data_IF_565039531212
#
_entry.id   IF_565039531212
#
_cell.length_a   1.000
_cell.length_b   1.000
_cell.length_c   1.000
_cell.angle_alpha   90.00
_cell.angle_beta   90.00
_cell.angle_gamma   90.00
#
_symmetry.space_group_name_H-M   'P 1'
#
loop_
_entity.id
_entity.type
_entity.pdbx_description
1 polymer ?
#
# COMPACT_ATOMS: atom_id res chain seq x y z
N UNK A 1 15.41 -37.42 -35.21
CA UNK A 1 13.87 -37.48 -34.34
C UNK A 1 12.34 -37.04 -35.22
N UNK A 2 11.86 -35.79 -35.62
CA UNK A 2 11.28 -35.59 -36.53
C UNK A 2 10.98 -35.94 -38.04
N UNK A 3 12.15 -36.28 -38.40
CA UNK A 3 12.63 -36.79 -40.00
C UNK A 3 12.47 -38.51 -39.65
N UNK A 4 12.96 -38.97 -38.91
CA UNK A 4 12.37 -40.77 -38.69
C UNK A 4 10.86 -40.84 -38.34
N UNK A 5 10.48 -39.95 -37.80
CA UNK A 5 8.84 -40.11 -37.75
C UNK A 5 8.30 -40.06 -38.50
N UNK A 6 8.56 -38.77 -39.37
CA UNK A 6 8.29 -38.66 -40.84
C UNK A 6 8.41 -39.80 -41.91
N UNK A 7 9.91 -40.51 -41.43
CA UNK A 7 10.20 -41.62 -42.68
C UNK A 7 9.02 -43.17 -41.94
N UNK A 8 8.90 -42.83 -40.72
CA UNK A 8 7.91 -44.17 -40.39
C UNK A 8 6.31 -43.76 -40.72
N UNK A 9 6.28 -42.53 -41.11
CA UNK A 9 4.60 -42.55 -40.96
C UNK A 9 3.95 -42.68 -42.94
N UNK A 10 5.21 -42.05 -43.34
CA UNK A 10 5.12 -42.65 -45.10
C UNK A 10 5.22 -43.92 -45.72
N UNK A 11 6.34 -44.44 -44.80
CA UNK A 11 6.54 -46.11 -45.10
C UNK A 11 5.07 -46.84 -44.31
N UNK A 12 4.64 -46.07 -43.55
CA UNK A 12 3.03 -46.88 -42.56
C UNK A 12 1.84 -46.50 -44.07
N UNK A 13 2.01 -45.44 -44.35
CA UNK A 13 1.07 -44.79 -45.12
C UNK A 13 1.03 -45.68 -46.78
N UNK A 14 2.58 -45.81 -47.09
CA UNK A 14 2.48 -46.59 -48.40
C UNK A 14 2.18 -48.33 -48.13
N UNK A 15 2.65 -48.87 -47.29
CA UNK A 15 1.98 -50.18 -46.63
C UNK A 15 0.37 -49.93 -46.93
N UNK A 16 0.10 -49.50 -46.06
CA UNK A 16 -1.77 -49.13 -46.08
C UNK A 16 -2.16 -48.89 -47.12
N UNK A 17 -1.89 -48.03 -48.22
CA UNK A 17 -2.17 -47.66 -49.67
C UNK A 17 -2.26 -49.09 -50.52
N UNK A 18 -0.71 -49.99 -50.20
CA UNK A 18 -0.88 -51.37 -51.13
C UNK A 18 -2.30 -52.34 -50.82
N UNK A 19 -1.88 -52.45 -49.36
CA UNK A 19 -3.35 -53.32 -48.74
C UNK A 19 -4.33 -52.86 -48.91
N UNK A 20 -4.96 -51.71 -48.89
CA UNK A 20 -6.06 -51.15 -49.15
C UNK A 20 -6.65 -50.94 -50.74
N UNK A 21 -5.17 -51.16 -52.08
CA UNK A 21 -5.36 -51.01 -53.23
C UNK A 21 -5.75 -52.97 -53.55
N UNK A 22 -5.05 -53.51 -52.75
CA UNK A 22 -5.12 -54.96 -53.05
C UNK A 22 -6.44 -55.70 -52.38
N UNK A 23 -6.75 -55.15 -51.45
CA UNK A 23 -8.34 -55.61 -50.98
C UNK A 23 -9.33 -55.01 -51.68
N UNK A 24 -9.42 -54.24 -52.48
CA UNK A 24 -10.14 -53.51 -53.54
C UNK A 24 -9.99 -54.19 -54.59
N UNK A 25 -9.14 -54.96 -55.22
CA UNK A 25 -8.79 -55.49 -56.52
C UNK A 25 -9.47 -57.01 -55.98
N UNK A 26 -8.96 -57.25 -54.82
CA UNK A 26 -10.09 -58.60 -54.36
C UNK A 26 -11.50 -58.48 -53.96
N UNK A 27 -11.80 -56.87 -53.20
CA UNK A 27 -13.29 -57.34 -53.43
C UNK A 27 -14.11 -56.58 -54.83
N UNK A 28 -13.31 -56.02 -56.07
CA UNK A 28 -14.10 -55.73 -57.53
C UNK A 28 -13.72 -56.43 -58.64
N UNK A 29 -12.54 -57.39 -58.37
CA UNK A 29 -11.80 -57.63 -59.95
C UNK A 29 -12.20 -59.37 -59.79
N UNK A 30 -12.26 -60.27 -60.65
CA UNK A 30 -12.36 -61.76 -60.58
C UNK A 30 -11.32 -62.50 -59.94
N UNK A 31 -11.33 -63.18 -59.70
CA UNK A 31 -10.37 -64.38 -59.26
C UNK A 31 -9.25 -64.52 -60.08
N UNK A 32 -9.40 -64.66 -61.32
CA UNK A 32 -8.39 -65.14 -62.19
C UNK A 32 -7.52 -63.64 -62.49
N UNK A 33 -8.44 -62.69 -63.03
CA UNK A 33 -7.48 -61.39 -62.82
C UNK A 33 -6.66 -61.10 -61.72
N UNK A 34 -7.03 -61.36 -60.49
CA UNK A 34 -6.34 -60.85 -58.77
C UNK A 34 -4.68 -61.92 -59.25
N UNK A 35 -5.47 -63.51 -59.59
CA UNK A 35 -4.40 -64.62 -59.91
C UNK A 35 -2.54 -63.76 -60.67
N UNK A 36 -3.07 -63.81 -62.00
CA UNK A 36 -2.26 -63.43 -62.71
C UNK A 36 -1.96 -61.89 -62.38
N UNK A 37 -2.46 -61.09 -61.47
CA UNK A 37 -1.81 -59.90 -61.17
C UNK A 37 -0.93 -59.93 -59.72
N UNK A 38 -1.20 -61.04 -59.08
CA UNK A 38 -0.32 -61.35 -58.05
C UNK A 38 1.10 -62.45 -58.27
N UNK A 39 0.77 -62.75 -59.58
CA UNK A 39 1.65 -64.00 -60.38
C UNK A 39 2.95 -62.94 -61.55
N UNK A 40 2.40 -61.75 -61.78
CA UNK A 40 3.08 -60.97 -62.53
C UNK A 40 3.75 -60.35 -61.59
N UNK A 41 3.49 -59.69 -60.16
CA UNK A 41 4.26 -58.62 -59.15
C UNK A 41 5.37 -59.49 -58.27
N UNK A 42 4.89 -60.71 -58.27
CA UNK A 42 5.51 -61.98 -57.05
C UNK A 42 5.92 -63.33 -58.25
N UNK A 43 7.17 -62.75 -59.07
CA UNK A 43 7.53 -63.95 -60.22
C UNK A 43 7.99 -65.11 -59.36
N UNK A 44 8.16 -66.25 -59.85
CA UNK A 44 8.97 -67.55 -58.81
C UNK A 44 10.56 -67.50 -59.10
N UNK A 45 11.13 -66.41 -59.86
CA UNK A 45 12.25 -66.84 -60.26
C UNK A 45 13.27 -65.51 -59.69
N UNK A 46 12.62 -64.70 -59.09
CA UNK A 46 13.39 -63.88 -57.89
C UNK A 46 13.31 -62.38 -58.59
N UNK A 47 13.21 -61.69 -59.73
CA UNK A 47 13.31 -61.00 -60.51
C UNK A 47 12.32 -59.89 -60.92
N UNK A 48 11.99 -59.48 -59.16
CA UNK A 48 10.80 -58.15 -59.11
C UNK A 48 11.13 -57.30 -60.23
N UNK A 49 10.46 -56.87 -61.21
CA UNK A 49 10.14 -55.57 -61.78
C UNK A 49 9.88 -54.31 -60.91
N UNK A 50 10.70 -53.15 -60.65
CA UNK A 50 10.83 -52.07 -59.98
C UNK A 50 9.16 -51.08 -60.40
N UNK A 51 8.71 -51.84 -59.55
CA UNK A 51 7.43 -50.28 -59.58
C UNK A 51 6.03 -50.55 -58.76
N UNK A 52 5.52 -51.94 -58.71
CA UNK A 52 4.33 -52.31 -57.98
C UNK A 52 4.80 -53.71 -57.01
N UNK A 53 4.67 -53.42 -55.90
CA UNK A 53 4.61 -54.66 -54.83
C UNK A 53 3.35 -54.94 -54.45
N UNK A 54 3.45 -56.59 -53.96
CA UNK A 54 1.86 -57.21 -53.70
C UNK A 54 1.80 -57.55 -52.57
N UNK A 55 0.94 -57.05 -51.41
CA UNK A 55 1.43 -58.19 -50.11
C UNK A 55 0.94 -59.71 -49.78
N UNK A 56 0.21 -59.70 -50.84
CA UNK A 56 -0.45 -60.59 -50.56
C UNK A 56 0.18 -62.25 -51.69
N UNK A 57 0.47 -63.27 -51.02
CA UNK A 57 1.20 -64.53 -51.93
C UNK A 57 0.38 -65.42 -51.46
N UNK A 58 -0.15 -66.26 -52.53
CA UNK A 58 -0.60 -67.47 -52.34
C UNK A 58 -0.32 -68.88 -53.04
N UNK A 59 -0.29 -69.99 -52.72
CA UNK A 59 -0.01 -70.74 -52.68
C UNK A 59 -0.50 -71.48 -54.20
N UNK A 60 -1.89 -71.24 -54.19
CA UNK A 60 -2.84 -72.35 -55.32
C UNK A 60 -4.01 -71.00 -55.38
N UNK A 61 -4.56 -70.92 -57.05
CA UNK A 61 -5.40 -70.23 -57.54
C UNK A 61 -7.13 -70.77 -56.32
N UNK A 62 -7.17 -71.82 -56.13
CA UNK A 62 -8.39 -72.58 -55.49
C UNK A 62 -7.80 -71.68 -53.38
N UNK A 63 -7.25 -71.06 -52.89
CA UNK A 63 -6.79 -70.54 -51.72
C UNK A 63 -6.98 -69.19 -52.06
N UNK A 64 -7.05 -68.57 -53.57
CA UNK A 64 -7.13 -67.22 -53.58
C UNK A 64 -8.35 -66.91 -53.67
N UNK A 65 -9.25 -67.70 -54.48
CA UNK A 65 -10.82 -68.06 -55.07
C UNK A 65 -11.02 -67.89 -53.23
N UNK A 66 -11.03 -68.68 -52.37
CA UNK A 66 -11.80 -69.18 -51.01
C UNK A 66 -11.46 -67.63 -50.25
N UNK A 67 -10.10 -67.61 -50.40
CA UNK A 67 -10.02 -66.19 -49.41
C UNK A 67 -10.81 -64.93 -49.45
N UNK A 68 -11.03 -64.68 -51.13
CA UNK A 68 -11.52 -63.61 -51.98
C UNK A 68 -13.46 -63.56 -51.78
N UNK A 69 -13.79 -65.01 -51.57
CA UNK A 69 -15.33 -65.11 -51.03
C UNK A 69 -15.27 -64.55 -49.74
N UNK A 70 -14.20 -65.45 -48.93
CA UNK A 70 -14.84 -65.04 -47.32
C UNK A 70 -14.53 -63.14 -47.23
N UNK A 71 -13.81 -62.50 -48.26
CA UNK A 71 -13.34 -61.60 -48.00
C UNK A 71 -14.64 -60.28 -48.29
N UNK A 72 -14.93 -60.79 -49.69
CA UNK A 72 -16.44 -59.93 -50.08
C UNK A 72 -17.74 -59.82 -49.01
N UNK A 73 -18.11 -62.18 -48.56
CA UNK A 73 -19.12 -61.92 -47.78
C UNK A 73 -19.14 -60.86 -46.74
N UNK A 74 -17.95 -60.51 -45.77
CA UNK A 74 -17.62 -60.00 -44.87
C UNK A 74 -17.63 -58.46 -45.36
N UNK A 75 -17.50 -57.86 -45.98
CA UNK A 75 -17.55 -56.32 -46.45
C UNK A 75 -18.71 -55.81 -46.53
N UNK A 76 -19.59 -56.82 -47.52
CA UNK A 76 -20.88 -56.67 -48.15
C UNK A 76 -22.08 -56.53 -46.62
N UNK A 77 -21.69 -57.43 -45.51
CA UNK A 77 -22.76 -57.49 -44.51
C UNK A 77 -22.59 -56.70 -43.82
N UNK A 78 -21.61 -56.12 -43.48
CA UNK A 78 -20.98 -55.45 -42.11
C UNK A 78 -21.18 -53.44 -42.90
N UNK A 79 -21.34 -53.33 -43.95
CA UNK A 79 -21.96 -51.69 -44.53
C UNK A 79 -23.17 -51.88 -44.42
N UNK A 80 -24.31 -52.46 -44.25
CA UNK A 80 -25.75 -52.92 -44.18
C UNK A 80 -26.03 -52.50 -42.51
N UNK A 81 -25.42 -53.03 -42.19
CA UNK A 81 -26.21 -52.95 -40.67
C UNK A 81 -25.28 -51.31 -39.97
N UNK A 82 -24.21 -51.15 -40.51
CA UNK A 82 -23.74 -50.03 -40.09
C UNK A 82 -24.67 -48.79 -40.53
N UNK A 83 -25.07 -48.70 -42.06
CA UNK A 83 -26.21 -48.42 -42.35
C UNK A 83 -27.54 -47.83 -42.23
N UNK A 84 -27.72 -48.99 -41.55
CA UNK A 84 -29.15 -49.16 -40.99
C UNK A 84 -29.07 -48.48 -39.66
N UNK A 85 -28.47 -48.66 -38.94
CA UNK A 85 -28.27 -47.84 -37.32
C UNK A 85 -27.59 -46.21 -37.35
N UNK A 86 -27.36 -45.81 -38.15
CA UNK A 86 -27.09 -44.68 -38.56
C UNK A 86 -27.94 -43.68 -38.86
N UNK A 87 -29.28 -44.42 -39.76
CA UNK A 87 -30.83 -43.83 -40.10
C UNK A 87 -31.29 -44.23 -38.98
N UNK A 88 -31.88 -44.55 -38.09
CA UNK A 88 -32.23 -45.04 -37.25
C UNK A 88 -31.87 -43.94 -36.04
N UNK A 89 -30.47 -43.92 -35.40
CA UNK A 89 -30.21 -43.10 -35.03
C UNK A 89 -30.69 -41.20 -35.22
N UNK A 90 -30.28 -40.79 -36.61
CA UNK A 90 -31.24 -39.63 -37.27
C UNK A 90 -32.48 -39.60 -37.13
N UNK A 91 -32.92 -40.62 -36.94
CA UNK A 91 -34.82 -40.46 -37.17
C UNK A 91 -34.83 -39.81 -35.60
N UNK A 92 -34.53 -40.85 -34.49
CA UNK A 92 -34.82 -40.46 -33.29
C UNK A 92 -34.13 -39.42 -32.95
N UNK A 93 -33.39 -38.41 -33.53
CA UNK A 93 -32.97 -36.94 -32.85
C UNK A 93 -33.97 -35.99 -33.58
N UNK A 94 -34.99 -36.57 -34.96
CA UNK A 94 -35.63 -35.64 -35.42
C UNK A 94 -36.78 -35.61 -34.55
N UNK A 95 -37.38 -36.55 -34.07
CA UNK A 95 -38.56 -36.26 -33.46
C UNK A 95 -38.16 -36.06 -31.64
N UNK A 96 -37.45 -36.22 -31.46
CA UNK A 96 -37.39 -36.68 -29.81
C UNK A 96 -36.47 -35.74 -28.70
N UNK A 97 -36.29 -33.97 -29.66
CA UNK A 97 -35.64 -32.97 -29.02
C UNK A 97 -36.86 -32.48 -27.57
N UNK A 98 -36.45 -32.34 -26.73
CA UNK A 98 -36.65 -31.17 -26.30
C UNK A 98 -36.28 -29.81 -26.09
N UNK A 99 -36.92 -28.98 -26.88
CA UNK A 99 -36.69 -27.44 -27.23
C UNK A 99 -36.33 -26.92 -25.64
N UNK A 100 -35.01 -26.88 -25.37
CA UNK A 100 -34.53 -26.08 -24.32
C UNK A 100 -34.08 -24.40 -25.02
N UNK A 101 -34.89 -23.64 -24.36
CA UNK A 101 -35.07 -22.28 -25.07
C UNK A 101 -34.01 -21.78 -24.08
N UNK A 102 -32.88 -22.03 -24.74
CA UNK A 102 -31.48 -21.04 -24.53
C UNK A 102 -31.27 -19.44 -24.40
N UNK A 103 -31.71 -18.53 -23.95
CA UNK A 103 -31.69 -17.10 -23.73
C UNK A 103 -30.04 -16.99 -25.00
N UNK A 104 -29.93 -16.60 -25.69
CA UNK A 104 -28.48 -16.30 -26.50
C UNK A 104 -28.99 -14.92 -26.74
N UNK A 105 -28.24 -14.21 -25.83
CA UNK A 105 -28.26 -12.82 -25.80
C UNK A 105 -27.09 -12.17 -27.08
N UNK A 106 -27.31 -11.74 -27.92
CA UNK A 106 -26.10 -10.94 -28.41
C UNK A 106 -26.02 -9.85 -28.54
N UNK A 107 -25.91 -8.92 -26.87
CA UNK A 107 -26.07 -7.55 -26.97
C UNK A 107 -25.06 -6.72 -27.61
N UNK A 108 -24.99 -6.38 -28.86
CA UNK A 108 -24.81 -5.35 -29.62
C UNK A 108 -24.67 -3.99 -29.24
N UNK A 109 -24.04 -3.17 -28.35
CA UNK A 109 -23.98 -1.82 -27.92
C UNK A 109 -23.07 -0.86 -28.85
N UNK A 110 -24.34 -0.44 -29.36
CA UNK A 110 -23.31 0.36 -30.69
C UNK A 110 -23.91 1.73 -30.03
N UNK A 111 -24.38 2.41 -28.94
CA UNK A 111 -24.66 3.41 -28.55
C UNK A 111 -24.74 3.49 -27.40
N UNK A 112 -24.61 4.71 -26.04
CA UNK A 112 -24.70 4.90 -25.14
C UNK A 112 -26.01 6.25 -24.83
N UNK A 113 -26.53 6.48 -26.03
CA UNK A 113 -27.58 7.44 -25.82
C UNK A 113 -28.83 6.86 -25.66
N UNK A 114 -29.08 5.69 -25.00
CA UNK A 114 -30.64 4.87 -24.43
C UNK A 114 -30.76 5.88 -23.21
N UNK A 115 -31.80 6.32 -23.41
CA UNK A 115 -32.60 6.81 -21.90
C UNK A 115 -33.07 5.68 -20.79
N UNK A 116 -33.26 6.37 -20.02
CA UNK A 116 -33.59 5.99 -18.69
C UNK A 116 -35.33 4.97 -18.90
N UNK A 117 -35.57 4.16 -19.48
CA UNK A 117 -36.88 3.17 -19.28
C UNK A 117 -37.43 2.64 -18.05
N UNK A 118 -38.38 3.03 -17.66
CA UNK A 118 -38.81 2.58 -16.26
C UNK A 118 -39.27 1.29 -16.62
N UNK A 119 -39.65 0.21 -18.08
CA UNK A 119 -40.77 -0.47 -17.88
C UNK A 119 -39.11 -2.03 -17.80
N UNK A 120 -39.99 -3.33 -16.92
CA UNK A 120 -39.05 -4.05 -16.80
C UNK A 120 -39.59 -5.06 -17.75
N UNK A 121 -38.27 -5.88 -18.28
CA UNK A 121 -38.80 -7.07 -19.59
C UNK A 121 -39.37 -8.06 -19.00
N UNK A 122 -40.34 -8.36 -19.05
CA UNK A 122 -41.64 -9.44 -19.06
C UNK A 122 -41.77 -10.34 -20.28
N UNK A 123 -40.84 -11.11 -21.18
CA UNK A 123 -41.17 -11.39 -22.37
C UNK A 123 -41.50 -12.92 -22.28
N UNK A 124 -43.27 -13.13 -22.51
CA UNK A 124 -43.76 -14.42 -22.71
C UNK A 124 -43.19 -15.56 -23.88
N UNK A 125 -42.38 -15.14 -25.05
CA UNK A 125 -41.70 -15.41 -26.32
C UNK A 125 -40.71 -14.65 -26.35
N UNK A 126 -40.20 -14.99 -28.11
CA UNK A 126 -38.79 -14.04 -28.47
C UNK A 126 -39.20 -13.04 -29.30
N UNK A 127 -38.78 -11.89 -28.26
CA UNK A 127 -39.26 -10.99 -29.03
C UNK A 127 -37.77 -9.92 -29.48
N UNK A 128 -37.68 -9.43 -30.89
CA UNK A 128 -36.66 -8.77 -31.39
C UNK A 128 -37.06 -7.18 -31.31
N UNK A 129 -35.97 -6.49 -31.60
CA UNK A 129 -36.19 -4.73 -30.89
C UNK A 129 -35.83 -4.57 -30.14
N UNK A 130 -36.48 -5.12 -28.69
CA UNK A 130 -36.20 -4.65 -27.40
C UNK A 130 -35.33 -3.25 -27.45
N UNK A 131 -35.25 -2.36 -27.12
CA UNK A 131 -34.83 -0.87 -26.84
C UNK A 131 -34.53 -0.02 -25.50
N UNK A 132 -35.14 -1.11 -24.79
CA UNK A 132 -35.58 -0.46 -23.12
C UNK A 132 -34.70 -0.64 -22.11
N UNK A 133 -33.39 0.20 -22.26
CA UNK A 133 -32.07 -0.15 -21.06
C UNK A 133 -31.42 0.82 -20.83
N UNK A 134 -31.19 0.97 -19.33
CA UNK A 134 -30.61 2.37 -18.84
C UNK A 134 -29.15 1.92 -18.74
N UNK A 135 -28.24 2.55 -19.96
CA UNK A 135 -27.16 2.57 -20.39
C UNK A 135 -26.28 3.45 -19.39
N UNK A 136 -27.01 4.64 -19.04
CA UNK A 136 -26.13 6.01 -17.86
C UNK A 136 -26.79 6.68 -17.37
N UNK A 137 -26.52 6.95 -16.27
CA UNK A 137 -27.09 8.89 -15.18
C UNK A 137 -26.79 9.45 -16.50
N UNK A 138 -28.54 10.27 -15.93
CA UNK A 138 -28.18 11.64 -16.50
C UNK A 138 -27.48 12.92 -16.50
N UNK A 139 -26.78 12.84 -15.47
CA UNK A 139 -25.52 13.43 -15.39
C UNK A 139 -24.00 12.96 -16.52
N UNK A 140 -23.95 12.02 -16.73
CA UNK A 140 -23.04 11.36 -17.76
C UNK A 140 -23.32 11.90 -18.93
N UNK A 141 -22.52 11.73 -19.66
CA UNK A 141 -22.07 12.17 -20.84
C UNK A 141 -21.49 11.05 -21.54
N UNK A 142 -21.87 10.35 -22.36
CA UNK A 142 -21.05 8.62 -23.02
C UNK A 142 -21.31 9.19 -24.41
N UNK A 143 -20.44 9.46 -25.13
CA UNK A 143 -20.50 9.41 -27.04
C UNK A 143 -19.00 8.85 -27.10
N UNK A 144 -17.81 9.83 -28.20
CA UNK A 144 -17.20 9.68 -28.53
C UNK A 144 -15.67 9.85 -27.12
N UNK A 145 -16.44 9.84 -25.78
CA UNK A 145 -15.39 10.25 -24.32
C UNK A 145 -16.52 10.42 -23.54
N UNK A 146 -16.13 9.47 -22.23
CA UNK A 146 -16.99 9.28 -21.03
C UNK A 146 -16.55 10.78 -20.91
N UNK A 147 -18.02 12.25 -20.23
CA UNK A 147 -17.37 13.29 -19.63
C UNK A 147 -18.71 13.50 -18.80
N UNK A 148 -18.19 14.07 -17.44
CA UNK A 148 -19.55 14.64 -16.45
C UNK A 148 -19.84 15.84 -16.70
N UNK A 149 -21.08 15.92 -17.39
CA UNK A 149 -22.06 17.65 -17.64
C UNK A 149 -21.38 18.05 -16.71
N UNK A 150 -20.64 19.36 -17.16
CA UNK A 150 -20.00 20.36 -16.47
C UNK A 150 -21.21 21.05 -15.38
N UNK A 151 -21.19 21.26 -14.01
CA UNK A 151 -22.56 21.94 -13.80
C UNK A 151 -21.99 23.61 -13.67
N UNK A 152 -21.74 24.11 -14.88
CA UNK A 152 -21.15 25.70 -15.17
C UNK A 152 -21.67 26.71 -13.83
N UNK A 153 -21.71 26.74 -12.22
CA UNK A 153 -22.54 27.53 -11.49
C UNK A 153 -20.81 28.58 -11.35
N UNK A 154 -21.94 29.87 -11.39
CA UNK A 154 -20.88 31.13 -10.72
C UNK A 154 -21.40 31.40 -9.39
N UNK A 155 -20.07 30.57 -8.42
CA UNK A 155 -20.69 30.89 -6.77
C UNK A 155 -19.39 32.27 -6.41
N UNK A 156 -20.45 33.51 -6.32
CA UNK A 156 -19.68 34.29 -5.71
C UNK A 156 -19.34 34.43 -4.16
N UNK A 157 -17.89 34.05 -4.11
CA UNK A 157 -17.32 33.71 -3.17
C UNK A 157 -16.81 35.16 -2.67
N UNK A 158 -17.66 36.18 -1.21
CA UNK A 158 -16.98 37.17 -1.42
C UNK A 158 -16.14 37.40 0.36
N UNK A 159 -16.36 36.94 0.83
CA UNK A 159 -15.88 36.45 2.54
C UNK A 159 -15.48 35.43 2.80
N UNK A 160 -14.60 35.48 4.06
CA UNK A 160 -13.75 34.72 4.66
C UNK A 160 -14.63 33.38 4.88
N UNK A 161 -15.69 33.93 4.92
CA UNK A 161 -16.99 33.27 5.62
C UNK A 161 -17.69 32.03 4.27
N UNK A 162 -17.95 32.82 2.99
CA UNK A 162 -18.18 31.98 2.29
C UNK A 162 -17.78 30.71 1.42
N UNK A 163 -16.22 30.80 2.41
CA UNK A 163 -15.33 29.68 1.82
C UNK A 163 -15.61 28.49 3.40
N UNK A 164 -15.81 29.05 3.98
CA UNK A 164 -15.70 27.90 5.49
C UNK A 164 -17.08 27.34 5.28
N UNK A 165 -18.82 27.63 5.09
CA UNK A 165 -19.81 27.04 5.56
C UNK A 165 -20.18 26.03 4.91
N UNK A 166 -19.26 25.42 3.97
CA UNK A 166 -19.87 23.84 2.81
C UNK A 166 -18.56 22.87 3.19
N UNK A 167 -18.18 22.90 3.98
CA UNK A 167 -17.32 21.85 4.00
C UNK A 167 -15.54 21.51 2.98
N UNK A 168 -14.46 21.76 3.85
CA UNK A 168 -13.23 21.44 3.47
C UNK A 168 -12.71 21.44 1.98
N UNK A 169 -12.74 22.78 1.63
CA UNK A 169 -11.91 23.17 0.38
C UNK A 169 -10.43 22.68 0.06
N UNK A 170 -10.47 21.10 -0.17
CA UNK A 170 -9.03 20.94 -0.66
C UNK A 170 -8.50 21.55 -2.03
N UNK A 171 -8.66 23.21 -1.96
CA UNK A 171 -8.41 24.26 -3.30
C UNK A 171 -8.02 25.34 -1.86
N UNK A 172 -6.73 25.75 -2.35
CA UNK A 172 -6.24 27.09 -1.93
C UNK A 172 -6.46 28.39 -3.27
N UNK A 173 -6.92 29.61 -2.54
CA UNK A 173 -6.51 30.61 -3.36
C UNK A 173 -5.19 30.95 -3.73
N UNK A 174 -4.14 31.41 -4.21
CA UNK A 174 -2.94 31.96 -4.82
C UNK A 174 -2.87 33.07 -6.19
N UNK A 175 -2.76 33.72 -5.91
CA UNK A 175 -2.81 34.69 -6.80
C UNK A 175 -3.45 35.44 -7.90
N UNK A 176 -4.50 34.81 -7.45
CA UNK A 176 -6.03 35.04 -7.77
C UNK A 176 -6.77 33.90 -8.52
N UNK A 177 -6.05 32.74 -8.84
CA UNK A 177 -6.18 31.56 -8.76
C UNK A 177 -6.57 30.46 -7.81
N UNK A 178 -7.49 29.72 -8.09
CA UNK A 178 -8.07 28.61 -7.20
C UNK A 178 -7.01 27.27 -7.76
N UNK A 179 -6.43 26.75 -6.89
CA UNK A 179 -5.43 25.47 -6.60
C UNK A 179 -5.65 24.47 -5.83
N UNK A 180 -5.88 23.23 -6.30
CA UNK A 180 -5.93 22.38 -5.20
C UNK A 180 -4.72 22.21 -4.22
N UNK A 181 -4.96 22.11 -2.69
CA UNK A 181 -4.10 21.75 -1.73
C UNK A 181 -3.54 20.65 -1.74
N UNK A 182 -1.86 20.93 -1.49
CA UNK A 182 -0.92 19.75 -1.67
C UNK A 182 -1.02 18.71 -0.31
N UNK A 183 -0.79 17.53 -0.36
CA UNK A 183 -0.98 16.26 0.51
C UNK A 183 0.49 16.16 1.03
N UNK A 184 0.98 16.04 1.86
CA UNK A 184 2.03 15.71 2.85
C UNK A 184 3.02 15.18 1.99
N UNK A 185 4.56 15.88 1.73
CA UNK A 185 5.42 15.33 1.04
C UNK A 185 5.67 16.50 -0.15
N UNK A 186 4.55 16.64 -0.82
CA UNK A 186 4.48 17.99 -1.97
C UNK A 186 5.37 19.53 -2.17
N UNK A 187 5.66 19.62 -2.38
CA UNK A 187 7.06 20.90 -2.41
C UNK A 187 5.87 21.97 -2.47
N UNK A 188 6.11 22.84 -1.87
CA UNK A 188 5.56 24.23 -1.04
C UNK A 188 6.63 25.37 -1.19
N UNK A 189 5.92 26.47 -1.26
CA UNK A 189 6.25 27.69 -1.38
C UNK A 189 6.09 28.58 -0.22
N UNK A 190 4.81 28.69 0.27
CA UNK A 190 4.14 29.10 1.39
C UNK A 190 2.84 27.91 1.89
N UNK A 191 2.52 28.34 3.67
CA UNK A 191 2.06 27.22 4.40
C UNK A 191 0.14 27.01 3.52
N UNK A 192 -0.39 28.11 2.70
CA UNK A 192 -1.47 27.75 2.29
C UNK A 192 -1.57 27.01 0.42
N UNK A 193 -0.77 26.83 0.68
CA UNK A 193 -0.57 25.60 -0.60
C UNK A 193 -0.71 23.94 0.02
N UNK A 194 -0.60 23.96 1.31
CA UNK A 194 -0.50 22.33 1.58
C UNK A 194 -2.05 22.75 2.49
N UNK A 195 -2.56 20.93 2.80
CA UNK A 195 -3.83 20.90 3.05
C UNK A 195 -3.96 21.13 4.50
N UNK A 196 -2.57 21.11 5.54
CA UNK A 196 -2.99 21.17 7.07
C UNK A 196 -2.15 22.92 7.15
N UNK A 197 -1.83 23.91 6.17
CA UNK A 197 -1.67 25.32 6.48
C UNK A 197 -0.38 25.31 6.37
N UNK A 198 0.90 24.51 6.59
CA UNK A 198 2.84 23.85 6.93
C UNK A 198 3.04 23.25 6.06
N UNK A 199 4.02 24.72 5.90
CA UNK A 199 5.26 24.58 4.84
C UNK A 199 6.30 24.61 5.33
N UNK A 200 6.76 23.85 5.32
CA UNK A 200 8.52 23.65 6.16
C UNK A 200 9.54 23.20 5.53
N UNK A 201 10.71 23.63 4.52
CA UNK A 201 11.74 23.81 4.14
C UNK A 201 11.48 22.84 2.87
N UNK A 202 10.30 23.93 2.40
CA UNK A 202 9.66 23.90 1.01
C UNK A 202 8.88 22.69 0.64
N UNK A 203 8.32 21.81 2.11
CA UNK A 203 7.84 20.78 2.23
C UNK A 203 6.29 20.75 2.81
N UNK A 204 4.88 20.17 2.32
CA UNK A 204 4.10 20.32 3.44
C UNK A 204 4.01 19.21 4.43
N UNK A 205 4.50 19.51 5.49
CA UNK A 205 4.21 18.55 6.79
C UNK A 205 2.98 18.70 7.27
N UNK A 206 2.73 17.46 7.66
CA UNK A 206 1.16 17.16 8.66
C UNK A 206 1.43 18.19 9.55
N UNK A 207 0.51 18.33 10.42
CA UNK A 207 0.61 18.85 11.95
C UNK A 207 0.36 18.18 12.97
N UNK A 208 1.58 18.06 13.92
CA UNK A 208 1.71 17.51 14.95
C UNK A 208 0.32 17.27 15.74
N UNK A 209 -0.58 15.97 15.67
CA UNK A 209 -1.93 15.57 16.28
C UNK A 209 -2.32 14.41 17.20
N UNK A 210 -3.31 14.39 17.23
CA UNK A 210 -3.60 13.20 18.13
C UNK A 210 -3.60 11.49 16.89
N UNK A 211 -4.09 12.05 15.93
CA UNK A 211 -3.65 11.56 14.70
C UNK A 211 -2.42 11.08 14.30
N UNK A 212 -1.78 11.82 13.92
CA UNK A 212 0.02 11.62 13.83
C UNK A 212 0.44 10.09 14.12
N UNK A 213 0.76 9.05 13.18
CA UNK A 213 1.00 8.17 13.12
C UNK A 213 2.59 8.24 13.52
N UNK A 214 2.79 7.40 14.20
CA UNK A 214 3.97 6.50 15.16
C UNK A 214 4.86 6.55 13.97
N UNK A 215 6.14 7.32 14.40
CA UNK A 215 7.10 6.67 12.84
C UNK A 215 7.28 7.87 11.98
N UNK A 216 6.43 8.76 11.49
CA UNK A 216 6.03 9.59 10.83
C UNK A 216 6.66 11.09 11.48
N UNK A 217 7.35 11.84 10.68
CA UNK A 217 7.26 13.27 11.00
C UNK A 217 6.19 14.36 11.03
N UNK A 218 6.46 15.05 11.58
CA UNK A 218 4.79 16.26 11.81
C UNK A 218 5.21 17.53 12.06
N UNK A 219 4.95 18.53 12.08
CA UNK A 219 5.26 19.75 12.34
C UNK A 219 4.13 20.30 13.30
N UNK A 220 5.48 21.32 14.20
CA UNK A 220 4.99 21.85 15.47
C UNK A 220 5.74 23.17 15.66
N UNK A 221 4.83 24.58 15.66
CA UNK A 221 4.89 25.69 15.32
C UNK A 221 6.48 26.22 14.77
N UNK A 222 6.56 25.26 13.69
CA UNK A 222 7.53 25.75 12.65
C UNK A 222 8.34 25.47 12.04
N UNK A 223 8.77 24.13 13.52
CA UNK A 223 9.78 23.47 13.46
C UNK A 223 9.02 21.28 13.21
N UNK A 224 9.69 20.84 12.55
CA UNK A 224 9.59 19.34 12.22
C UNK A 224 9.80 18.47 12.65
N UNK A 225 9.35 17.75 14.09
CA UNK A 225 10.17 16.63 14.59
C UNK A 225 8.94 15.35 14.10
N UNK A 226 10.46 14.31 14.33
CA UNK A 226 10.03 12.99 14.11
C UNK A 226 9.67 12.18 15.17
N UNK A 227 8.69 11.32 15.08
CA UNK A 227 8.49 10.50 16.35
C UNK A 227 8.51 8.75 16.11
N UNK A 228 8.72 8.12 17.62
CA UNK A 228 9.10 6.87 17.63
C UNK A 228 8.37 6.56 18.23
N UNK A 229 8.07 5.04 18.08
CA UNK A 229 7.28 3.87 19.02
C UNK A 229 8.18 3.35 19.74
N UNK A 230 8.17 3.72 21.09
CA UNK A 230 8.41 2.84 22.44
C UNK A 230 7.64 2.12 23.28
N UNK A 231 7.52 0.71 23.25
CA UNK A 231 6.78 -0.12 23.64
C UNK A 231 4.74 0.44 22.87
N UNK A 232 4.04 0.92 23.71
CA UNK A 232 2.51 1.19 23.44
C UNK A 232 2.83 2.91 23.16
N UNK A 233 3.60 3.64 23.72
CA UNK A 233 3.96 4.92 23.65
C UNK A 233 4.82 5.34 22.40
N UNK A 234 4.57 6.96 21.92
CA UNK A 234 4.59 7.38 20.82
C UNK A 234 5.56 8.82 21.53
N UNK A 235 7.06 8.94 21.13
CA UNK A 235 7.61 10.18 22.01
C UNK A 235 8.30 10.92 20.78
N UNK A 236 8.08 12.14 20.66
CA UNK A 236 9.41 13.25 20.04
C UNK A 236 10.55 12.25 20.03
N UNK A 237 11.22 11.88 18.68
CA UNK A 237 12.67 11.66 18.55
C UNK A 237 13.39 12.93 19.07
N UNK A 238 13.19 14.29 18.89
CA UNK A 238 14.10 15.19 19.28
C UNK A 238 13.44 16.03 20.72
N UNK A 239 14.32 17.21 20.85
CA UNK A 239 13.73 18.23 22.38
C UNK A 239 13.09 18.84 21.40
N UNK A 240 11.75 19.50 22.14
CA UNK A 240 10.91 20.38 22.10
C UNK A 240 12.11 22.02 21.93
N UNK A 241 11.02 22.57 20.94
CA UNK A 241 11.86 24.25 20.25
C UNK A 241 10.97 25.23 20.04
N UNK A 242 9.41 24.93 20.81
CA UNK A 242 8.59 25.88 20.54
C UNK A 242 8.73 26.99 21.23
N UNK A 243 8.60 28.06 20.71
CA UNK A 243 8.64 29.73 21.29
C UNK A 243 6.79 30.17 22.06
N UNK A 244 6.22 29.25 21.23
CA UNK A 244 4.92 29.40 21.55
C UNK A 244 3.63 28.50 21.93
N UNK A 245 3.11 29.16 23.07
CA UNK A 245 1.90 27.66 23.34
C UNK A 245 1.11 27.38 22.41
N UNK A 246 0.21 25.92 22.74
CA UNK A 246 -0.41 25.67 21.71
C UNK A 246 -1.11 26.43 21.03
N UNK A 247 -2.00 27.29 21.85
CA UNK A 247 -2.95 28.74 21.47
C UNK A 247 -2.44 29.69 20.41
N UNK A 248 -0.94 29.74 20.39
CA UNK A 248 -0.10 30.70 19.33
C UNK A 248 0.46 31.72 20.13
N UNK A 249 -0.20 31.61 21.57
CA UNK A 249 0.68 32.92 22.16
C UNK A 249 2.20 32.86 22.44
N UNK A 250 3.10 33.75 22.67
CA UNK A 250 4.50 33.95 22.62
C UNK A 250 4.79 32.95 24.21
N UNK A 251 5.94 32.12 24.30
CA UNK A 251 6.41 32.35 25.73
C UNK A 251 7.52 33.03 25.83
N UNK A 252 7.51 33.65 27.06
CA UNK A 252 8.63 34.91 27.21
C UNK A 252 9.73 33.60 27.16
N UNK A 253 10.91 34.64 26.43
CA UNK A 253 12.28 33.93 26.90
C UNK A 253 12.56 34.73 28.16
N UNK A 254 13.22 33.92 29.07
CA UNK A 254 13.89 34.33 30.17
C UNK A 254 15.16 35.18 29.99
N UNK A 255 15.33 36.08 31.09
CA UNK A 255 16.90 37.03 31.27
C UNK A 255 18.03 35.69 30.59
N UNK A 256 18.65 36.79 29.36
CA UNK A 256 20.35 35.61 28.94
C UNK A 256 21.41 35.80 30.02
N UNK A 257 21.53 36.97 30.92
CA UNK A 257 22.93 37.19 31.57
C UNK A 257 23.14 35.46 32.31
N UNK A 258 24.29 35.15 32.52
CA UNK A 258 24.47 34.32 33.40
C UNK A 258 24.34 34.28 35.04
N UNK A 259 23.75 33.63 35.52
CA UNK A 259 23.49 34.29 37.02
C UNK A 259 21.96 35.32 37.26
N UNK A 260 21.59 35.42 36.49
CA UNK A 260 20.22 36.19 36.00
C UNK A 260 19.26 35.71 37.22
N UNK A 261 19.12 36.94 38.25
CA UNK A 261 18.08 36.98 39.06
C UNK A 261 16.70 36.32 39.02
N UNK A 262 16.25 36.40 37.66
CA UNK A 262 14.78 35.87 37.39
C UNK A 262 14.82 34.48 36.88
N UNK A 263 15.55 33.49 37.32
CA UNK A 263 15.48 31.80 36.87
C UNK A 263 14.84 31.48 38.53
N UNK A 264 14.88 31.72 40.08
CA UNK A 264 14.77 32.07 41.20
C UNK A 264 13.79 31.85 41.66
N UNK A 265 11.96 32.60 40.68
CA UNK A 265 10.89 32.41 41.08
C UNK A 265 10.08 31.27 40.23
N UNK A 266 9.58 29.58 40.94
CA UNK A 266 8.88 29.09 40.35
C UNK A 266 7.41 29.53 39.92
N UNK A 267 6.95 30.82 40.10
CA UNK A 267 6.22 31.25 39.31
C UNK A 267 6.08 32.27 37.91
N UNK A 268 7.38 32.18 37.73
CA UNK A 268 8.19 32.33 36.16
C UNK A 268 7.70 31.95 34.99
N UNK A 269 7.58 32.40 34.30
CA UNK A 269 7.06 31.18 32.96
C UNK A 269 8.24 31.30 31.70
N UNK A 270 9.19 31.27 32.10
CA UNK A 270 10.52 31.27 31.33
C UNK A 270 10.86 30.03 30.17
N UNK A 271 11.50 30.49 29.00
CA UNK A 271 12.30 29.42 28.14
C UNK A 271 13.50 29.94 28.09
N UNK A 272 14.74 29.41 27.43
CA UNK A 272 15.88 30.07 27.24
C UNK A 272 16.34 29.22 26.24
N UNK A 273 17.56 29.69 25.78
CA UNK A 273 18.23 28.57 24.71
C UNK A 273 19.19 28.27 25.69
N UNK A 274 19.74 26.50 25.07
CA UNK A 274 20.67 25.43 25.61
C UNK A 274 21.72 26.35 26.06
N UNK A 275 23.05 26.16 26.62
CA UNK A 275 23.94 26.54 27.11
C UNK A 275 25.02 26.61 25.78
N UNK A 276 26.29 27.40 25.77
CA UNK A 276 27.37 27.26 25.05
C UNK A 276 28.23 26.39 25.35
N UNK A 277 29.24 26.02 24.15
CA UNK A 277 29.94 24.50 24.51
C UNK A 277 31.17 24.97 25.36
N UNK A 278 31.78 26.99 25.22
CA UNK A 278 33.32 27.36 25.39
C UNK A 278 32.76 28.37 26.36
N UNK A 279 31.64 28.63 26.71
CA UNK A 279 31.36 29.40 27.73
C UNK A 279 30.22 30.19 28.53
N UNK A 280 30.05 30.64 28.97
CA UNK A 280 28.65 31.16 30.66
C UNK A 280 26.95 31.59 29.43
N UNK A 281 27.33 32.02 28.01
CA UNK A 281 26.09 32.59 27.47
C UNK A 281 25.48 31.18 26.84
N UNK A 282 24.37 31.42 26.37
CA UNK A 282 23.42 31.00 25.48
C UNK A 282 23.43 31.10 24.17
N UNK A 283 23.27 29.30 23.36
CA UNK A 283 23.08 29.37 21.99
C UNK A 283 22.37 28.98 21.40
N UNK A 284 21.57 29.54 20.91
CA UNK A 284 20.49 29.86 20.34
C UNK A 284 19.95 28.97 18.64
N UNK A 285 21.24 29.00 18.19
CA UNK A 285 21.32 28.38 16.85
C UNK A 285 21.95 26.91 16.85
N UNK A 286 22.00 26.05 18.20
CA UNK A 286 22.22 24.72 18.30
C UNK A 286 20.81 24.03 18.83
N UNK A 287 19.67 25.02 19.41
CA UNK A 287 18.27 24.14 19.70
C UNK A 287 18.21 24.05 18.64
N UNK A 288 18.13 24.54 17.38
CA UNK A 288 17.70 24.14 15.81
C UNK A 288 18.03 23.45 14.84
N UNK A 289 19.89 23.94 15.24
CA UNK A 289 20.54 23.25 14.18
C UNK A 289 20.80 21.97 14.07
N UNK A 290 21.96 21.61 13.39
CA UNK A 290 22.51 19.98 13.54
C UNK A 290 22.48 19.67 14.72
N UNK A 291 22.27 20.14 15.76
CA UNK A 291 22.64 18.93 17.17
C UNK A 291 21.47 19.03 17.84
N UNK A 292 20.40 19.78 17.47
CA UNK A 292 18.85 19.60 17.69
C UNK A 292 18.91 19.76 19.10
N UNK A 293 19.17 20.30 19.79
CA UNK A 293 19.30 20.16 21.24
C UNK A 293 18.24 20.45 22.40
N UNK A 294 17.46 21.71 21.33
CA UNK A 294 15.99 21.93 21.91
C UNK A 294 16.13 23.16 22.59
N UNK A 295 15.01 23.71 23.24
CA UNK A 295 14.74 24.76 24.46
C UNK A 295 14.78 24.36 25.51
N UNK A 296 15.29 25.26 26.63
CA UNK A 296 15.37 24.94 28.00
C UNK A 296 14.28 25.83 28.69
N UNK A 297 12.88 25.06 29.42
CA UNK A 297 11.85 25.64 29.57
C UNK A 297 11.66 25.19 31.39
N UNK A 298 11.31 26.49 32.37
CA UNK A 298 10.79 26.52 33.22
C UNK A 298 9.79 25.06 33.95
N UNK A 299 9.62 24.49 34.83
CA UNK A 299 8.35 23.19 34.76
C UNK A 299 6.95 24.29 35.03
N UNK A 300 6.67 25.58 35.18
CA UNK A 300 5.54 26.08 34.88
C UNK A 300 5.08 26.51 33.42
N UNK A 301 6.19 27.10 32.50
CA UNK A 301 6.63 26.72 31.46
C UNK A 301 5.48 25.81 30.32
N UNK A 302 6.74 24.80 31.00
CA UNK A 302 6.23 23.22 30.62
C UNK A 302 4.59 22.85 30.59
N UNK A 303 4.05 22.95 31.70
CA UNK A 303 3.13 22.71 32.19
C UNK A 303 2.15 23.59 31.68
N UNK A 304 2.45 24.66 31.09
CA UNK A 304 1.21 25.60 30.55
C UNK A 304 0.26 26.35 31.87
N UNK A 305 0.74 26.55 32.83
CA UNK A 305 -0.15 26.55 34.28
C UNK A 305 -0.69 25.26 34.72
N UNK A 306 -0.86 24.06 34.46
CA UNK A 306 -1.68 22.87 35.02
C UNK A 306 -1.18 22.81 35.94
N UNK A 307 -1.77 22.02 36.54
CA UNK A 307 -1.33 21.10 37.88
C UNK A 307 -0.73 20.07 37.57
N UNK A 308 -0.05 19.49 38.66
CA UNK A 308 1.10 18.86 38.68
C UNK A 308 -0.22 17.11 38.14
N UNK A 309 0.42 15.87 37.70
CA UNK A 309 0.07 14.74 37.40
C UNK A 309 1.10 14.02 37.33
N UNK A 310 0.60 12.89 38.15
CA UNK A 310 1.44 11.46 38.68
C UNK A 310 1.20 10.27 37.68
N UNK A 311 -0.31 10.17 36.85
CA UNK A 311 -1.19 9.78 36.20
C UNK A 311 -0.95 9.71 34.68
N UNK A 312 -0.96 8.61 33.93
CA UNK A 312 -1.14 9.29 32.52
C UNK A 312 -2.48 9.13 31.81
N UNK A 313 -2.47 10.13 30.83
CA UNK A 313 -2.05 10.83 30.23
C UNK A 313 -1.73 12.24 30.92
N UNK A 314 -0.49 12.87 30.60
CA UNK A 314 -0.46 13.66 31.61
C UNK A 314 -0.79 15.39 31.02
N UNK A 315 -0.41 16.34 31.30
CA UNK A 315 -1.13 17.39 30.84
C UNK A 315 -0.62 18.18 29.37
N UNK A 316 -1.36 18.15 28.23
CA UNK A 316 -0.82 19.01 26.97
C UNK A 316 0.09 20.09 27.89
N UNK A 317 0.24 21.27 28.10
CA UNK A 317 1.33 21.57 28.89
C UNK A 317 1.80 22.37 27.21
N UNK A 318 2.76 22.37 27.02
CA UNK A 318 3.29 23.27 25.66
C UNK A 318 3.45 22.37 24.44
N UNK A 319 2.91 21.04 24.57
CA UNK A 319 2.56 20.14 23.59
C UNK A 319 1.76 20.18 22.47
N UNK A 320 2.02 19.53 21.24
CA UNK A 320 0.85 20.34 20.09
C UNK A 320 -0.79 19.33 20.97
N UNK A 321 -1.64 19.93 20.25
CA UNK A 321 -2.81 19.19 20.99
C UNK A 321 -3.36 17.54 19.92
N UNK A 322 -3.18 16.33 21.46
CA UNK A 322 -3.14 15.43 21.41
C UNK A 322 -1.92 14.83 21.88
N UNK A 323 -1.14 15.59 21.96
CA UNK A 323 0.29 15.14 22.49
C UNK A 323 0.26 15.33 24.07
N UNK A 324 0.97 15.14 25.21
CA UNK A 324 0.76 15.98 26.57
C UNK A 324 2.70 15.72 27.27
N UNK A 325 2.54 16.53 28.08
CA UNK A 325 4.20 16.09 29.07
C UNK A 325 4.36 15.11 30.01
N UNK A 326 5.25 14.02 29.65
CA UNK A 326 4.91 12.88 29.94
C UNK A 326 5.06 12.93 31.94
N UNK A 327 4.27 11.92 32.00
CA UNK A 327 4.29 11.69 33.70
C UNK A 327 5.64 10.71 34.03
N UNK A 328 5.68 10.29 35.55
CA UNK A 328 6.64 9.49 35.80
C UNK A 328 6.92 7.87 35.57
N UNK A 329 5.61 7.13 35.25
CA UNK A 329 5.14 6.42 35.01
C UNK A 329 5.58 5.76 33.47
N UNK A 330 5.32 7.09 32.24
CA UNK A 330 5.70 6.99 30.85
C UNK A 330 6.85 7.47 31.09
N UNK A 331 8.31 7.91 31.65
CA UNK A 331 9.36 7.93 31.67
C UNK A 331 10.08 7.13 31.96
N UNK A 332 9.44 6.24 33.15
CA UNK A 332 10.01 5.03 33.88
C UNK A 332 9.66 4.16 32.56
N UNK A 333 8.52 3.72 31.62
CA UNK A 333 8.33 2.86 30.81
C UNK A 333 9.13 2.92 29.46
N UNK A 334 9.26 4.14 29.01
CA UNK A 334 10.85 4.63 28.39
C UNK A 334 12.18 3.81 28.87
N UNK A 335 12.86 3.86 30.10
CA UNK A 335 13.60 3.48 30.19
C UNK A 335 13.99 1.95 30.60
N UNK A 336 12.66 1.47 30.84
CA UNK A 336 12.64 0.06 30.65
C UNK A 336 12.42 -0.60 29.61
N UNK A 337 11.87 -0.05 28.17
CA UNK A 337 12.25 -0.67 27.40
C UNK A 337 13.47 -0.75 26.34
N UNK A 338 14.40 0.21 27.20
CA UNK A 338 15.65 0.52 26.83
C UNK A 338 16.68 -0.74 27.99
N UNK A 339 16.15 -1.00 28.99
CA UNK A 339 17.06 -2.21 29.89
C UNK A 339 17.04 -1.78 31.30
N UNK A 340 16.28 -0.63 31.59
CA UNK A 340 16.44 -0.18 32.57
C UNK A 340 17.13 1.24 32.96
N UNK A 341 17.25 1.98 34.59
CA UNK A 341 18.12 2.64 34.64
C UNK A 341 19.75 2.35 34.39
N UNK A 342 20.31 1.47 33.76
CA UNK A 342 21.47 1.39 33.89
C UNK A 342 22.12 1.90 32.45
N UNK A 343 23.60 1.70 32.79
CA UNK A 343 24.63 2.71 31.80
C UNK A 343 24.49 1.93 30.19
N UNK A 344 24.09 1.04 30.08
CA UNK A 344 23.90 0.23 28.66
C UNK A 344 23.03 1.08 28.09
N UNK A 345 21.10 0.67 28.63
CA UNK A 345 20.34 2.08 28.30
C UNK A 345 20.82 3.15 28.13
N UNK A 346 21.51 3.89 28.87
CA UNK A 346 21.81 5.23 28.59
C UNK A 346 22.60 5.52 27.19
N UNK A 347 23.25 4.47 27.48
CA UNK A 347 24.37 4.52 26.08
C UNK A 347 23.20 4.46 24.75
N UNK A 348 22.95 3.63 24.44
CA UNK A 348 21.86 3.26 23.23
C UNK A 348 20.40 4.37 23.31
N UNK A 349 20.21 4.92 24.39
CA UNK A 349 19.58 6.43 24.24
C UNK A 349 20.40 7.26 23.95
N UNK A 350 21.53 7.44 23.78
CA UNK A 350 22.02 8.71 23.60
C UNK A 350 23.14 8.28 21.90
N UNK A 351 22.48 6.79 21.79
CA UNK A 351 22.76 6.45 20.04
C UNK A 351 21.49 7.42 19.21
N UNK A 352 22.57 8.52 18.50
CA UNK A 352 21.72 8.79 16.98
C UNK A 352 21.31 8.27 15.93
N UNK A 353 19.86 7.72 15.97
CA UNK A 353 19.24 6.75 14.94
C UNK A 353 18.14 7.12 14.68
N UNK A 354 17.67 7.14 13.00
CA UNK A 354 16.46 7.58 12.71
C UNK A 354 15.23 6.82 13.46
N UNK A 355 15.21 5.71 14.00
CA UNK A 355 14.22 4.46 14.61
C UNK A 355 14.39 4.48 15.97
N UNK A 356 14.65 5.41 16.53
CA UNK A 356 15.48 5.26 18.04
C UNK A 356 15.16 7.06 18.55
N UNK A 357 15.25 6.98 19.98
CA UNK A 357 14.90 7.97 20.95
C UNK A 357 16.43 8.58 20.84
N UNK A 358 16.44 9.64 20.38
CA UNK A 358 17.73 10.42 20.80
C UNK A 358 17.86 11.79 21.53
N UNK A 359 18.47 10.95 22.55
CA UNK A 359 19.05 12.11 24.25
C UNK A 359 20.06 12.74 23.67
N UNK A 360 19.91 13.79 23.20
CA UNK A 360 20.32 14.65 22.68
C UNK A 360 21.00 15.67 24.01
N UNK A 361 22.51 15.91 24.06
CA UNK A 361 22.59 16.14 25.72
C UNK A 361 22.90 18.26 25.76
N UNK A 362 21.61 18.60 26.34
CA UNK A 362 21.79 19.95 25.79
C UNK A 362 22.17 20.93 26.93
N UNK A 363 22.54 19.95 27.74
CA UNK A 363 22.73 20.72 29.46
C UNK A 363 21.21 21.40 30.21
N UNK A 364 21.61 22.52 31.17
CA UNK A 364 20.39 22.59 31.87
C UNK A 364 20.47 23.89 32.48
N UNK A 365 19.72 24.77 32.71
CA UNK A 365 19.40 25.99 33.14
C UNK A 365 18.86 26.25 34.73
N UNK A 366 19.66 25.94 36.32
CA UNK A 366 19.17 26.33 37.18
C UNK A 366 19.43 27.32 37.83
N UNK A 367 18.70 28.13 38.26
CA UNK A 367 18.89 29.31 39.61
C UNK A 367 20.06 30.29 38.57
N UNK A 368 19.32 30.20 37.47
CA UNK A 368 20.02 31.41 36.26
C UNK A 368 21.90 30.82 36.23
N UNK A 369 22.06 29.67 36.47
CA UNK A 369 23.76 29.26 36.39
C UNK A 369 23.15 28.32 34.76
N UNK A 370 23.90 28.68 33.94
CA UNK A 370 23.80 27.71 32.36
C UNK A 370 25.04 26.32 33.06
N UNK A 371 24.36 24.91 33.16
CA UNK A 371 25.16 23.89 33.16
C UNK A 371 25.01 22.99 31.58
N UNK A 372 27.21 23.70 31.87
CA UNK A 372 27.87 22.88 30.22
C UNK A 372 26.74 22.03 29.36
N UNK A 373 26.74 22.60 27.68
CA UNK A 373 26.44 22.03 27.30
C UNK A 373 27.06 20.39 27.12
N UNK A 374 26.36 19.10 26.64
CA UNK A 374 27.51 18.24 26.45
C UNK A 374 27.56 17.36 28.04
N UNK A 375 27.42 17.81 28.71
CA UNK A 375 27.20 17.32 30.21
C UNK A 375 26.01 16.37 30.70
N UNK A 376 24.92 16.52 30.35
CA UNK A 376 24.02 15.83 30.83
C UNK A 376 22.44 16.09 29.71
N UNK A 377 21.48 15.40 29.38
CA UNK A 377 20.02 15.27 29.17
C UNK A 377 19.47 15.71 30.87
N UNK A 378 18.09 16.33 31.19
CA UNK A 378 17.30 15.91 31.93
C UNK A 378 16.02 16.01 31.12
N UNK A 379 15.18 14.83 31.27
CA UNK A 379 14.13 14.67 30.79
C UNK A 379 12.94 15.24 31.89
N UNK A 380 12.78 16.28 31.68
CA UNK A 380 10.93 17.04 32.53
C UNK A 380 9.80 16.29 32.55
N UNK A 381 8.97 16.31 33.65
CA UNK A 381 7.68 15.48 33.88
C UNK A 381 6.60 16.19 34.37
N UNK A 382 5.53 15.98 34.47
CA UNK A 382 4.21 16.50 34.80
C UNK A 382 4.59 16.52 36.32
N UNK A 383 5.22 15.40 37.14
CA UNK A 383 5.04 14.34 38.40
C UNK A 383 5.51 15.29 39.29
N UNK A 384 5.21 16.31 40.70
CA UNK A 384 5.94 17.04 41.51
C UNK A 384 6.12 15.82 42.63
N UNK A 385 6.63 16.28 43.54
CA UNK A 385 7.76 15.24 44.43
C UNK A 385 6.31 15.86 45.42
N UNK A 386 5.83 14.13 45.86
CA UNK A 386 5.03 14.44 47.18
C UNK A 386 5.29 14.98 48.10
N UNK A 387 4.72 15.78 49.09
CA UNK A 387 4.90 16.94 50.59
C UNK A 387 6.23 17.74 49.97
N UNK A 388 6.49 18.01 48.79
CA UNK A 388 7.57 19.31 48.29
C UNK A 388 6.55 19.94 46.91
N UNK A 389 6.08 20.73 47.21
CA UNK A 389 5.69 21.59 45.83
C UNK A 389 6.30 22.54 44.86
N UNK A 390 6.95 22.74 45.61
CA UNK A 390 8.22 23.20 44.77
C UNK A 390 9.74 22.55 43.92
N UNK A 391 9.47 21.03 44.18
CA UNK A 391 10.00 20.04 43.60
C UNK A 391 9.14 19.30 42.74
N UNK A 392 9.88 18.63 41.44
CA UNK A 392 9.25 17.93 40.21
C UNK A 392 10.39 16.80 40.62
N UNK A 393 10.36 15.21 40.05
CA UNK A 393 10.84 14.49 39.56
C UNK A 393 11.37 14.77 38.55
N UNK A 394 12.71 14.29 37.69
CA UNK A 394 13.32 14.34 36.43
C UNK A 394 14.03 12.95 36.13
N UNK A 395 14.62 12.37 35.72
CA UNK A 395 15.42 11.69 34.75
C UNK A 395 16.39 12.42 33.90
N UNK A 396 17.75 11.96 34.48
CA UNK A 396 18.88 12.60 33.84
C UNK A 396 19.52 10.99 33.15
N UNK A 397 20.08 11.62 31.84
CA UNK A 397 21.52 10.82 31.37
C UNK A 397 22.63 11.93 31.74
N UNK A 398 23.64 11.37 32.01
CA UNK A 398 24.80 11.96 32.00
C UNK A 398 25.72 11.52 30.40
N UNK A 399 27.20 12.73 30.30
CA UNK A 399 27.44 12.39 29.22
C UNK A 399 28.73 11.33 29.35
N UNK A 400 28.91 10.99 29.91
CA UNK A 400 29.87 9.61 30.82
C UNK A 400 29.09 8.51 31.18
N UNK A 401 29.82 7.40 30.81
CA UNK A 401 29.33 6.07 31.09
C UNK A 401 28.45 6.10 32.55
N UNK A 402 27.68 6.00 32.59
CA UNK A 402 26.96 6.09 34.32
C UNK A 402 25.14 5.54 33.66
N UNK A 403 25.02 4.92 34.99
CA UNK A 403 23.34 4.67 35.05
C UNK A 403 22.62 6.40 35.20
N UNK A 404 21.43 6.42 34.32
CA UNK A 404 20.38 6.89 34.77
C UNK A 404 19.90 7.17 35.91
N UNK A 405 19.78 8.58 36.05
CA UNK A 405 19.69 9.34 37.73
C UNK A 405 18.21 9.53 37.60
N UNK A 406 17.11 9.00 38.47
CA UNK A 406 15.86 10.04 38.79
C UNK A 406 16.19 10.32 40.04
N UNK A 407 15.75 11.84 40.24
CA UNK A 407 16.04 12.50 41.48
C UNK A 407 14.65 13.87 41.42
N UNK A 408 14.64 14.42 42.72
CA UNK A 408 13.95 15.29 42.33
C UNK A 408 14.57 16.81 42.35
N UNK A 409 14.32 17.60 41.55
CA UNK A 409 14.70 19.26 41.59
C UNK A 409 13.95 20.27 41.24
N UNK A 410 14.35 21.15 41.92
CA UNK A 410 13.50 22.38 41.75
C UNK A 410 12.55 23.15 40.13
N UNK A 411 11.37 23.13 40.51
CA UNK A 411 10.68 23.72 39.40
C UNK A 411 11.06 24.93 39.02
N UNK A 412 12.14 25.86 39.30
CA UNK A 412 12.71 26.92 39.05
C UNK A 412 13.96 26.89 37.93
N UNK A 413 14.02 25.31 37.65
CA UNK A 413 15.06 24.79 36.84
C UNK A 413 14.67 24.75 35.49
N UNK A 414 15.06 25.17 34.71
CA UNK A 414 14.85 24.56 32.99
C UNK A 414 15.48 23.52 32.44
N UNK A 415 14.86 22.81 31.75
CA UNK A 415 15.30 21.53 31.01
C UNK A 415 14.56 21.16 29.96
N UNK A 416 14.89 20.46 29.50
CA UNK A 416 14.58 19.83 27.99
C UNK A 416 12.81 19.28 27.84
N UNK A 417 12.02 19.55 27.56
CA UNK A 417 10.65 18.40 26.92
C UNK A 417 10.76 18.18 25.87
N UNK A 418 10.13 16.48 26.22
CA UNK A 418 9.76 15.75 25.07
C UNK A 418 8.23 15.14 25.62
N UNK A 419 7.25 15.87 24.23
CA UNK A 419 6.16 15.59 24.06
C UNK A 419 6.06 13.81 23.78
N UNK A 420 4.90 12.90 24.35
CA UNK A 420 3.95 11.54 24.59
C UNK A 420 2.86 11.79 23.88
N UNK A 421 2.37 10.62 23.01
CA UNK A 421 1.33 10.20 23.27
C UNK A 421 1.35 8.43 23.73
N UNK A 422 -0.14 8.40 23.73
CA UNK A 422 -0.52 6.82 23.71
C UNK A 422 -1.69 6.29 23.21
#
# INVERSE_FOLDING_TARGET
MLKDKIKILKSFFEKASIYLKDHLHLLFKSAAVNHLRIQKLNPPAGGAQEGESCNLSFESFSDLKRYQKKVRLFTYSFSSTIFSVMIAIMILQVFFVPQGHGATYTFSQNSWLGGLTANTAAHSDDVTGWTEYQSKDGSVSADAEISLTPVSESLIKTTDEDFAVNGQSNTAVLSGSVKLLKLAGAACTVGAECTDNSCISNLCMPLCSASTACGSSCAYNADVYATVQIGSQCWFRENLRTTKYPNGTNITKGPVANLAAGWTDASTMYYSCPPNATNNGEDCAAAGGTAKLGMLYQWKTMMNGAASVSVAPGPQGICPSGWHVPVDTEVTALFNFYGGLTAAAATQLKTIAEDKFSATLPGQRREGYYELRASRITLAQATERAGLPTETWVYSIYSVASDPQRYATFKTTAFTVRCVKN
#
